data_IF_724434649291
#
_entry.id   IF_724434649291
#
_cell.length_a   1.000
_cell.length_b   1.000
_cell.length_c   1.000
_cell.angle_alpha   90.00
_cell.angle_beta   90.00
_cell.angle_gamma   90.00
#
_symmetry.space_group_name_H-M   'P 1'
#
loop_
_entity.id
_entity.type
_entity.pdbx_description
1 polymer ?
#
# COMPACT_ATOMS: atom_id res chain seq x y z
N UNK A 1 -41.70 34.22 5.10
CA UNK A 1 -41.51 32.82 5.52
C UNK A 1 -41.76 31.87 4.15
N UNK A 2 -42.45 32.40 2.85
CA UNK A 2 -42.23 31.66 1.56
C UNK A 2 -40.80 31.86 0.63
N UNK A 3 -40.51 33.03 1.18
CA UNK A 3 -38.90 33.54 0.36
C UNK A 3 -37.43 32.88 0.86
N UNK A 4 -38.02 32.75 1.89
CA UNK A 4 -36.89 31.78 3.02
C UNK A 4 -36.68 30.82 2.77
N UNK A 5 -37.89 29.74 2.73
CA UNK A 5 -37.85 28.02 2.16
C UNK A 5 -37.69 28.62 1.04
N UNK A 6 -37.76 29.18 -0.10
CA UNK A 6 -37.05 28.64 -1.24
C UNK A 6 -36.15 29.32 -1.57
N UNK A 7 -35.17 29.79 -0.27
CA UNK A 7 -33.77 30.08 -0.69
C UNK A 7 -33.51 28.86 -0.19
N UNK A 8 -33.60 28.13 1.06
CA UNK A 8 -32.91 27.18 1.92
C UNK A 8 -33.12 25.74 0.84
N UNK A 9 -34.32 26.05 0.23
CA UNK A 9 -34.51 24.96 -0.54
C UNK A 9 -33.56 24.95 -2.14
N UNK A 10 -33.53 26.44 -2.47
CA UNK A 10 -32.35 26.15 -3.74
C UNK A 10 -30.92 25.60 -3.59
N UNK A 11 -30.41 26.46 -2.06
CA UNK A 11 -29.05 26.32 -1.67
C UNK A 11 -29.18 24.71 -1.92
N UNK A 12 -29.82 23.61 -1.14
CA UNK A 12 -29.90 22.08 -0.61
C UNK A 12 -29.72 21.66 -1.83
N UNK A 13 -30.30 22.38 -3.32
CA UNK A 13 -30.32 21.79 -4.28
C UNK A 13 -28.95 21.96 -5.44
N UNK A 14 -28.65 23.16 -4.83
CA UNK A 14 -27.21 23.44 -5.33
C UNK A 14 -25.90 22.85 -5.12
N UNK A 15 -26.09 22.77 -3.64
CA UNK A 15 -25.34 21.59 -3.18
C UNK A 15 -25.54 20.36 -3.38
N UNK A 16 -26.66 19.73 -3.20
CA UNK A 16 -26.53 18.08 -3.60
C UNK A 16 -26.35 18.01 -5.01
N UNK A 17 -26.96 19.15 -5.85
CA UNK A 17 -26.10 18.65 -7.18
C UNK A 17 -24.54 18.65 -7.33
N UNK A 18 -24.15 19.54 -6.78
CA UNK A 18 -22.29 19.62 -6.90
C UNK A 18 -21.79 18.66 -6.75
N UNK A 19 -22.31 18.02 -4.56
CA UNK A 19 -22.08 16.75 -4.19
C UNK A 19 -21.58 15.90 -5.28
N UNK A 20 -23.55 15.20 -5.61
CA UNK A 20 -23.40 14.51 -6.43
C UNK A 20 -22.57 14.27 -8.35
N UNK A 21 -21.96 15.43 -8.49
CA UNK A 21 -21.11 15.70 -9.54
C UNK A 21 -20.11 14.97 -9.24
N UNK A 22 -19.40 15.78 -8.60
CA UNK A 22 -17.85 15.50 -7.34
C UNK A 22 -18.08 14.03 -7.29
N UNK A 23 -18.74 13.26 -7.21
CA UNK A 23 -18.90 11.57 -6.91
C UNK A 23 -19.13 11.16 -7.97
N UNK A 24 -20.01 11.83 -9.00
CA UNK A 24 -19.90 10.94 -10.37
C UNK A 24 -18.44 11.07 -11.05
N UNK A 25 -17.99 12.32 -11.18
CA UNK A 25 -16.46 12.14 -11.30
C UNK A 25 -15.47 11.28 -10.52
N UNK A 26 -15.67 11.26 -9.28
CA UNK A 26 -14.86 9.88 -8.52
C UNK A 26 -15.37 8.91 -8.58
N UNK A 27 -16.22 8.28 -9.17
CA UNK A 27 -16.80 7.16 -9.49
C UNK A 27 -16.30 6.47 -11.17
N UNK A 28 -16.25 7.65 -11.64
CA UNK A 28 -15.81 7.29 -12.99
C UNK A 28 -14.26 7.55 -12.69
N UNK A 29 -13.49 8.33 -12.45
CA UNK A 29 -12.12 7.82 -11.97
C UNK A 29 -11.75 6.73 -11.23
N UNK A 30 -12.71 6.36 -10.31
CA UNK A 30 -12.55 5.10 -9.65
C UNK A 30 -12.95 3.68 -10.92
N UNK A 31 -13.45 3.74 -11.33
CA UNK A 31 -13.72 2.84 -12.73
C UNK A 31 -12.37 2.57 -13.55
N UNK A 32 -12.04 3.66 -14.16
CA UNK A 32 -10.93 3.88 -15.37
C UNK A 32 -9.50 4.07 -14.65
N UNK A 33 -9.54 4.38 -13.20
CA UNK A 33 -8.24 4.52 -12.73
C UNK A 33 -8.12 4.31 -11.56
N UNK A 34 -9.05 3.12 -10.80
CA UNK A 34 -9.18 1.97 -9.81
C UNK A 34 -8.50 3.04 -8.45
N UNK A 35 -9.22 4.57 -8.49
CA UNK A 35 -8.97 5.27 -7.15
C UNK A 35 -9.95 5.37 -6.22
N UNK A 36 -9.36 4.79 -5.36
CA UNK A 36 -10.07 4.27 -4.03
C UNK A 36 -9.95 5.88 -2.88
N UNK A 37 -10.73 6.08 -2.11
CA UNK A 37 -10.65 6.78 -0.96
C UNK A 37 -9.66 5.73 -0.11
N UNK A 38 -8.97 6.97 0.59
CA UNK A 38 -7.58 6.41 1.62
C UNK A 38 -8.90 5.76 2.62
N UNK A 39 -9.97 6.43 3.23
CA UNK A 39 -11.09 5.92 3.88
C UNK A 39 -12.33 5.59 3.15
N UNK A 40 -12.65 4.32 2.88
CA UNK A 40 -14.11 4.20 2.27
C UNK A 40 -14.90 4.65 2.75
N UNK A 41 -15.15 5.03 4.29
CA UNK A 41 -16.56 5.26 4.88
C UNK A 41 -17.00 7.10 4.50
N UNK A 42 -15.58 7.77 3.40
CA UNK A 42 -16.37 9.16 3.26
C UNK A 42 -16.98 8.92 2.04
N UNK A 43 -16.92 8.08 0.82
CA UNK A 43 -17.60 7.85 -0.10
C UNK A 43 -19.26 7.77 -0.01
N UNK A 44 -19.19 7.11 1.65
CA UNK A 44 -20.42 7.00 2.16
C UNK A 44 -20.95 7.89 2.62
N UNK A 45 -20.16 8.41 3.87
CA UNK A 45 -20.72 9.89 4.44
C UNK A 45 -21.16 10.81 3.24
N UNK A 46 -20.26 11.41 2.27
CA UNK A 46 -20.82 12.12 1.39
C UNK A 46 -22.37 12.35 0.48
N UNK A 47 -22.43 10.53 0.12
CA UNK A 47 -23.29 9.66 0.27
C UNK A 47 -25.15 9.98 0.54
N UNK A 48 -24.69 10.18 2.01
CA UNK A 48 -25.48 10.25 3.10
C UNK A 48 -25.72 11.78 3.01
N UNK A 49 -24.98 12.87 2.68
CA UNK A 49 -25.16 14.12 2.70
C UNK A 49 -25.79 14.65 1.80
N UNK A 50 -25.69 13.82 0.42
CA UNK A 50 -25.90 14.21 -0.95
C UNK A 50 -27.63 13.55 -0.28
N UNK A 51 -28.43 12.40 -0.24
CA UNK A 51 -29.52 11.83 0.26
C UNK A 51 -30.32 12.39 1.36
N UNK A 52 -29.51 13.36 2.31
CA UNK A 52 -30.19 14.27 3.01
C UNK A 52 -30.48 15.70 2.74
N UNK A 53 -29.56 16.28 1.73
CA UNK A 53 -29.97 17.46 0.86
C UNK A 53 -30.69 17.04 0.44
N UNK A 54 -30.12 16.40 -0.91
CA UNK A 54 -32.00 16.29 -1.70
C UNK A 54 -33.02 15.87 -1.55
N UNK A 55 -33.12 15.37 -0.47
CA UNK A 55 -34.34 15.00 0.23
C UNK A 55 -35.21 16.43 0.72
N UNK A 56 -34.23 17.48 1.34
CA UNK A 56 -35.20 18.76 1.74
C UNK A 56 -34.84 19.42 0.74
N UNK A 57 -34.39 19.62 -0.13
CA UNK A 57 -34.41 20.13 -1.83
C UNK A 57 -35.91 19.70 -2.77
N UNK A 58 -35.91 18.08 -2.46
CA UNK A 58 -37.11 18.00 -3.26
C UNK A 58 -38.75 17.75 -2.26
N UNK A 59 -38.44 17.79 -1.28
CA UNK A 59 -39.92 18.04 -0.37
C UNK A 59 -40.78 18.59 -0.05
N UNK A 60 -40.59 20.15 -1.29
CA UNK A 60 -41.70 21.19 -1.74
C UNK A 60 -42.47 20.49 -2.70
N UNK A 61 -42.02 19.78 -3.50
CA UNK A 61 -42.33 19.14 -4.52
C UNK A 61 -43.01 18.08 -4.96
N UNK A 62 -42.76 17.01 -3.88
CA UNK A 62 -43.37 15.42 -4.04
C UNK A 62 -44.26 15.05 -2.87
N UNK A 63 -44.88 14.20 -2.90
CA UNK A 63 -45.19 14.10 -1.30
C UNK A 63 -44.55 13.48 -0.38
N UNK A 64 -44.51 14.59 0.81
CA UNK A 64 -43.12 13.75 1.71
C UNK A 64 -43.26 12.36 2.43
N UNK A 65 -44.71 11.76 2.37
CA UNK A 65 -44.54 10.33 2.85
C UNK A 65 -43.45 9.36 1.97
N UNK A 66 -43.76 9.28 0.78
CA UNK A 66 -43.14 9.00 -0.23
C UNK A 66 -41.59 9.15 -0.07
N UNK A 67 -41.43 10.87 -0.22
CA UNK A 67 -39.93 10.58 -0.12
C UNK A 67 -39.16 10.15 1.41
N UNK A 68 -40.12 10.47 2.05
CA UNK A 68 -39.28 9.93 3.20
C UNK A 68 -39.24 8.21 3.43
N UNK A 69 -40.39 7.74 2.53
CA UNK A 69 -39.90 6.27 2.55
C UNK A 69 -38.55 6.11 1.68
N UNK A 70 -38.42 6.71 0.75
CA UNK A 70 -37.57 6.49 -0.35
C UNK A 70 -36.28 7.06 -0.04
N UNK A 71 -36.24 8.04 0.86
CA UNK A 71 -34.90 8.72 1.52
C UNK A 71 -34.67 7.49 2.67
N UNK A 72 -35.04 7.32 3.12
CA UNK A 72 -34.78 6.29 4.64
C UNK A 72 -34.45 5.11 3.92
N UNK A 73 -34.75 3.97 2.56
CA UNK A 73 -34.78 3.22 1.78
C UNK A 73 -33.35 3.72 1.53
N UNK A 74 -32.47 4.67 0.73
CA UNK A 74 -31.39 4.49 0.06
C UNK A 74 -30.39 5.21 1.42
N UNK A 75 -30.74 5.61 2.73
CA UNK A 75 -29.92 5.66 3.71
C UNK A 75 -29.72 4.46 4.37
N UNK A 76 -30.56 3.96 4.56
CA UNK A 76 -30.26 2.31 5.04
C UNK A 76 -28.99 1.51 3.84
N UNK A 77 -29.24 1.74 3.16
CA UNK A 77 -28.43 1.05 1.81
C UNK A 77 -27.25 1.87 1.87
N UNK A 78 -26.91 2.91 2.09
CA UNK A 78 -25.75 3.53 2.31
C UNK A 78 -25.07 3.04 3.45
N UNK A 79 -25.70 2.95 4.94
CA UNK A 79 -25.38 2.05 6.04
C UNK A 79 -24.94 0.66 5.73
N UNK A 80 -25.54 0.18 5.10
CA UNK A 80 -25.32 -1.41 5.09
C UNK A 80 -23.90 -1.26 4.46
N UNK A 81 -23.83 -0.51 3.03
CA UNK A 81 -22.70 -0.42 2.61
C UNK A 81 -21.30 -0.02 3.42
N UNK A 82 -21.54 1.24 4.09
CA UNK A 82 -20.71 1.37 5.01
C UNK A 82 -20.51 0.61 5.87
N UNK A 83 -21.46 -0.77 6.80
CA UNK A 83 -20.74 -1.27 7.48
C UNK A 83 -20.48 -2.62 6.33
N UNK A 84 -20.20 -2.90 5.30
CA UNK A 84 -19.50 -4.04 4.62
C UNK A 84 -18.01 -3.60 4.09
N UNK A 85 -17.81 -2.46 3.92
CA UNK A 85 -16.94 -1.48 3.91
C UNK A 85 -16.25 -1.59 5.16
N UNK A 86 -16.39 -1.51 6.34
CA UNK A 86 -15.77 -0.96 7.82
C UNK A 86 -15.26 -2.30 7.96
N UNK A 87 -13.77 -1.38 8.62
CA UNK A 87 -12.15 -2.32 8.82
C UNK A 87 -11.66 -2.54 7.37
N UNK A 88 -11.97 -2.10 6.45
CA UNK A 88 -10.88 -1.97 5.41
C UNK A 88 -9.96 -0.93 5.50
N UNK A 89 -8.83 -1.24 5.81
CA UNK A 89 -7.60 -0.16 6.46
C UNK A 89 -6.70 -0.30 5.07
N UNK A 90 -6.11 1.17 4.69
CA UNK A 90 -5.03 1.10 3.75
C UNK A 90 -3.99 1.96 4.48
N UNK A 91 -3.33 1.42 4.25
CA UNK A 91 -1.48 1.41 4.52
C UNK A 91 -0.95 2.06 3.46
N UNK A 92 -0.57 3.59 3.95
CA UNK A 92 0.68 3.41 2.34
C UNK A 92 1.63 4.78 3.16
N UNK A 93 2.93 4.78 2.10
CA UNK A 93 3.79 5.33 2.28
C UNK A 93 4.33 5.89 1.09
N UNK A 94 4.88 6.94 0.98
CA UNK A 94 5.62 7.58 -0.11
C UNK A 94 6.65 7.33 -0.39
N UNK A 95 7.69 7.72 -0.75
CA UNK A 95 9.41 7.31 -1.29
C UNK A 95 9.91 8.92 -0.45
N UNK A 96 11.46 8.64 -0.09
CA UNK A 96 11.67 10.15 0.65
C UNK A 96 11.70 10.87 -0.58
N UNK A 97 12.07 11.04 -2.03
CA UNK A 97 12.07 11.90 -3.11
C UNK A 97 10.42 12.30 -3.59
N UNK A 98 9.60 11.89 -3.41
CA UNK A 98 8.37 11.81 -3.43
C UNK A 98 7.48 11.38 -4.60
N UNK A 99 8.56 10.82 -5.64
CA UNK A 99 8.18 9.78 -6.64
C UNK A 99 7.40 8.41 -6.92
N UNK A 100 7.47 7.78 -5.59
CA UNK A 100 6.99 6.42 -5.71
C UNK A 100 5.81 6.62 -4.13
N UNK A 101 5.01 5.51 -4.34
CA UNK A 101 3.73 5.53 -3.40
C UNK A 101 3.55 4.05 -3.32
N UNK A 102 4.21 3.37 -2.16
CA UNK A 102 4.11 2.37 -1.61
C UNK A 102 2.46 2.11 -0.96
N UNK A 103 1.79 1.52 -1.22
CA UNK A 103 0.18 0.70 -0.80
C UNK A 103 -0.02 -0.36 -1.06
N UNK A 104 -0.15 -0.64 0.11
CA UNK A 104 -1.31 -1.73 0.80
C UNK A 104 -2.82 -2.26 1.77
N UNK A 105 -3.74 -2.80 1.17
CA UNK A 105 -4.99 -2.93 1.91
C UNK A 105 -4.94 -3.86 2.75
N UNK A 106 -5.55 -3.88 3.76
CA UNK A 106 -5.84 -5.24 4.30
C UNK A 106 -7.18 -4.99 4.83
N UNK A 107 -7.65 -6.16 4.28
CA UNK A 107 -9.14 -6.35 4.44
C UNK A 107 -9.52 -6.79 6.58
N UNK A 108 -10.57 -6.46 6.63
CA UNK A 108 -10.96 -6.77 8.11
C UNK A 108 -10.54 -8.20 8.67
N UNK A 109 -10.42 -9.40 7.60
CA UNK A 109 -9.70 -10.84 8.01
C UNK A 109 -8.18 -10.62 8.49
N UNK A 110 -8.14 -9.52 7.63
CA UNK A 110 -5.58 -9.29 8.59
C UNK A 110 -5.57 -10.03 6.57
N UNK A 111 -6.48 -9.82 5.70
CA UNK A 111 -5.65 -10.22 4.32
C UNK A 111 -5.30 -8.85 3.81
N UNK A 112 -4.11 -9.60 3.34
CA UNK A 112 -3.24 -8.03 2.51
C UNK A 112 -3.06 -7.89 1.38
N UNK A 113 -3.26 -6.61 0.54
CA UNK A 113 -3.62 -7.14 -1.24
C UNK A 113 -2.74 -6.04 -1.23
N UNK A 114 -1.59 -6.40 -2.06
CA UNK A 114 -0.67 -4.77 -2.05
C UNK A 114 -1.45 -4.16 -3.67
N UNK A 115 -1.71 -2.43 -3.41
CA UNK A 115 -2.48 -2.46 -4.07
C UNK A 115 -1.45 -1.22 -5.74
N UNK A 116 -1.04 -1.80 -6.58
CA UNK A 116 -0.54 -1.23 -7.71
C UNK A 116 -0.93 -0.06 -8.38
N UNK A 117 -2.21 -0.34 -8.58
CA UNK A 117 -3.77 0.87 -9.47
C UNK A 117 -3.59 1.50 -8.68
N UNK A 118 -3.47 1.76 -7.58
CA UNK A 118 -3.13 2.71 -6.44
C UNK A 118 -2.08 3.83 -7.04
N UNK A 119 -1.08 3.65 -7.28
CA UNK A 119 -0.15 4.31 -8.55
C UNK A 119 -0.53 5.74 -8.98
N UNK A 120 -2.15 6.32 -9.17
CA UNK A 120 -2.45 6.81 -9.65
C UNK A 120 -3.25 7.93 -8.90
N UNK A 121 -3.22 7.72 -7.05
CA UNK A 121 -4.04 8.67 -6.61
C UNK A 121 -3.20 9.46 -6.21
N UNK A 122 -2.10 9.98 -7.11
CA UNK A 122 -1.25 11.68 -7.73
C UNK A 122 -0.06 11.52 -7.40
N UNK A 123 1.19 10.95 -7.62
CA UNK A 123 2.28 11.74 -8.10
C UNK A 123 2.60 13.32 -8.87
N UNK A 124 1.40 14.40 -8.12
CA UNK A 124 0.61 15.58 -9.00
C UNK A 124 0.47 15.90 -9.86
N UNK A 125 -0.50 15.03 -10.83
CA UNK A 125 -1.16 14.66 -12.25
C UNK A 125 0.28 14.39 -12.92
N UNK A 126 0.32 13.28 -13.14
CA UNK A 126 1.85 12.68 -13.89
C UNK A 126 2.23 13.12 -14.70
N UNK A 127 2.23 14.74 -14.79
CA UNK A 127 1.61 15.83 -15.57
C UNK A 127 0.81 15.31 -17.02
N UNK A 128 -0.25 15.19 -16.70
CA UNK A 128 -1.45 15.68 -17.71
C UNK A 128 -1.78 14.44 -18.60
N UNK A 129 -1.32 13.20 -18.48
CA UNK A 129 -1.34 11.90 -18.84
C UNK A 129 -1.57 11.60 -20.30
N UNK A 130 -0.77 10.85 -21.10
CA UNK A 130 -1.13 9.29 -20.99
C UNK A 130 0.49 8.33 -21.20
N UNK A 131 0.93 7.48 -21.43
CA UNK A 131 -0.38 6.03 -21.67
C UNK A 131 0.53 4.46 -21.26
N UNK A 132 -0.88 3.51 -21.17
CA UNK A 132 -0.26 2.29 -20.45
C UNK A 132 0.46 1.71 -21.62
N UNK A 133 0.91 1.02 -21.41
CA UNK A 133 1.32 -0.85 -22.67
C UNK A 133 2.86 -1.56 -21.83
N UNK A 134 2.80 -2.77 -21.74
CA UNK A 134 3.40 -3.58 -23.05
C UNK A 134 2.97 -4.44 -23.47
N UNK A 135 2.01 -3.89 -24.55
CA UNK A 135 1.33 -4.85 -25.91
C UNK A 135 0.55 -5.96 -25.44
N UNK A 136 -0.32 -6.15 -24.63
CA UNK A 136 -1.78 -6.49 -25.20
C UNK A 136 -2.83 -6.39 -24.64
N UNK A 137 -3.58 -5.88 -24.39
CA UNK A 137 -5.17 -5.81 -24.08
C UNK A 137 -5.01 -4.39 -22.79
N UNK A 138 -6.20 -3.56 -22.96
CA UNK A 138 -6.40 -2.12 -21.78
C UNK A 138 -6.80 -3.21 -20.56
N UNK A 139 -6.98 -4.57 -20.07
CA UNK A 139 -6.95 -4.98 -18.80
C UNK A 139 -6.25 -5.81 -18.30
N UNK A 140 -4.36 -5.69 -18.43
CA UNK A 140 -3.31 -6.87 -18.33
C UNK A 140 -2.31 -5.90 -17.62
N UNK A 141 -2.45 -4.61 -16.82
CA UNK A 141 -1.60 -3.89 -16.00
C UNK A 141 -2.31 -5.31 -14.89
N UNK A 142 -1.34 -6.23 -14.42
CA UNK A 142 -1.82 -7.26 -13.24
C UNK A 142 -2.67 -6.40 -12.03
N UNK A 143 -3.87 -6.33 -11.92
CA UNK A 143 -4.51 -5.81 -11.04
C UNK A 143 -4.85 -6.61 -10.06
N UNK A 144 -4.48 -7.43 -10.01
CA UNK A 144 -3.63 -8.21 -9.15
C UNK A 144 -2.46 -8.18 -8.38
N UNK A 145 -2.59 -7.02 -8.04
CA UNK A 145 -1.39 -6.98 -6.53
C UNK A 145 -1.82 -8.19 -5.80
N UNK A 146 -1.13 -9.40 -5.57
CA UNK A 146 -0.38 -10.03 -5.30
C UNK A 146 -1.06 -10.05 -3.77
N UNK A 147 -2.37 -11.19 -3.81
CA UNK A 147 -2.90 -11.33 -2.23
C UNK A 147 -1.24 -11.60 -1.25
N UNK A 148 -0.81 -10.65 -0.12
CA UNK A 148 0.24 -11.26 0.48
C UNK A 148 -0.02 -12.13 1.00
N UNK A 149 1.41 -13.29 1.41
CA UNK A 149 0.79 -14.62 1.79
C UNK A 149 0.39 -14.61 3.04
N UNK A 150 0.46 -13.63 4.22
CA UNK A 150 0.47 -13.90 5.54
C UNK A 150 -0.74 -12.48 6.09
N UNK A 151 -1.87 -12.65 6.57
CA UNK A 151 -2.70 -11.83 7.19
C UNK A 151 -2.05 -11.33 7.92
N UNK A 152 -2.21 -9.74 8.01
CA UNK A 152 -1.48 -8.36 8.94
C UNK A 152 -2.36 -8.60 10.36
N UNK A 153 -1.12 -8.61 11.54
CA UNK A 153 -1.09 -8.92 12.59
C UNK A 153 -1.53 -7.22 13.16
N UNK A 154 -0.95 -7.36 14.55
CA UNK A 154 -1.52 -5.93 15.07
C UNK A 154 0.26 -4.96 14.77
N UNK A 155 1.47 -5.20 14.21
CA UNK A 155 2.30 -4.13 14.35
C UNK A 155 2.92 -4.45 12.72
N UNK A 156 3.00 -3.03 12.20
CA UNK A 156 3.91 -2.98 11.05
C UNK A 156 5.04 -2.27 10.40
N UNK A 157 5.98 -2.05 9.88
CA UNK A 157 6.72 -1.03 9.10
C UNK A 157 6.61 -0.31 7.93
N UNK A 158 7.06 0.50 7.54
CA UNK A 158 7.84 0.61 5.94
C UNK A 158 8.32 1.38 5.78
N UNK A 159 9.75 0.64 5.80
CA UNK A 159 10.99 1.10 5.48
C UNK A 159 11.53 1.44 3.70
N UNK A 160 11.85 3.02 3.42
CA UNK A 160 11.84 2.85 2.30
C UNK A 160 14.13 2.90 2.01
N UNK A 161 14.56 1.93 1.10
CA UNK A 161 15.61 1.84 0.56
C UNK A 161 16.18 1.99 -1.06
N UNK A 162 16.32 3.45 -1.40
CA UNK A 162 16.32 3.90 -2.56
C UNK A 162 15.01 4.10 -3.32
N UNK A 163 15.02 2.94 -4.39
CA UNK A 163 14.01 2.60 -5.25
C UNK A 163 13.13 1.31 -4.33
N UNK A 164 12.86 1.03 -3.35
CA UNK A 164 13.04 -0.11 -2.70
C UNK A 164 11.86 0.04 -1.42
N UNK A 165 10.40 -0.62 -1.45
CA UNK A 165 9.71 -0.50 -0.42
C UNK A 165 9.45 -1.42 0.28
N UNK A 166 9.61 -1.44 1.35
CA UNK A 166 9.99 -2.86 2.22
C UNK A 166 8.55 -2.90 3.27
N UNK A 167 7.91 -3.58 3.22
CA UNK A 167 6.50 -3.64 4.26
C UNK A 167 6.89 -4.68 5.29
N UNK A 168 7.50 -4.35 6.38
CA UNK A 168 7.65 -5.93 7.22
C UNK A 168 5.99 -5.48 8.08
N UNK A 169 5.96 -7.27 9.03
CA UNK A 169 4.83 -7.14 9.43
C UNK A 169 4.89 -8.22 10.79
N UNK A 170 3.70 -8.16 11.25
CA UNK A 170 4.27 -9.33 12.37
C UNK A 170 2.68 -10.08 11.81
N UNK A 171 2.33 -11.71 11.63
CA UNK A 171 1.40 -12.36 11.84
C UNK A 171 0.68 -12.45 12.71
N UNK A 172 -0.71 -13.20 12.83
CA UNK A 172 -1.45 -12.62 13.61
C UNK A 172 -1.04 -14.43 14.64
N UNK A 173 -0.04 -15.21 14.40
CA UNK A 173 0.72 -16.40 15.01
C UNK A 173 1.78 -15.86 15.94
N UNK A 174 2.33 -14.56 15.85
CA UNK A 174 3.39 -13.85 16.19
C UNK A 174 4.76 -14.10 15.34
N UNK A 175 4.46 -14.92 14.29
CA UNK A 175 5.78 -14.68 13.16
C UNK A 175 5.92 -13.65 12.71
N UNK A 176 6.88 -13.55 11.69
CA UNK A 176 7.00 -12.35 10.97
C UNK A 176 7.24 -12.33 9.34
N UNK A 177 6.94 -11.15 9.02
CA UNK A 177 6.70 -11.60 7.00
C UNK A 177 7.17 -9.87 6.68
N UNK A 178 7.66 -10.14 5.19
CA UNK A 178 8.39 -9.07 4.57
C UNK A 178 8.10 -8.83 3.21
N UNK A 179 7.44 -7.87 2.60
CA UNK A 179 6.72 -7.93 1.15
C UNK A 179 7.92 -6.69 0.59
N UNK A 180 8.83 -7.22 -0.25
CA UNK A 180 9.15 -5.98 -1.09
C UNK A 180 9.33 -5.68 -2.06
N UNK A 181 8.95 -4.41 -2.63
CA UNK A 181 8.55 -3.88 -4.11
C UNK A 181 9.81 -2.62 -4.00
N UNK A 182 9.85 -3.22 -5.72
CA UNK A 182 10.96 -2.75 -6.64
C UNK A 182 10.08 -1.94 -7.36
N UNK A 183 10.78 -0.66 -7.79
CA UNK A 183 10.42 0.69 -8.36
C UNK A 183 10.96 0.68 -9.60
N UNK A 184 12.66 0.58 -9.73
CA UNK A 184 13.24 0.77 -10.87
C UNK A 184 12.89 -0.47 -11.77
N UNK A 185 12.20 -1.69 -11.97
CA UNK A 185 12.01 -2.86 -12.79
C UNK A 185 13.29 -2.93 -13.61
N UNK A 186 14.35 -2.98 -12.47
CA UNK A 186 15.32 -3.42 -13.20
C UNK A 186 15.23 -5.02 -13.88
N UNK A 187 14.21 -5.67 -14.10
CA UNK A 187 14.19 -7.31 -13.99
C UNK A 187 13.92 -8.07 -12.43
N UNK A 188 13.47 -9.11 -12.44
CA UNK A 188 13.45 -10.10 -11.83
C UNK A 188 15.11 -10.70 -11.38
N UNK A 189 15.60 -10.65 -10.37
CA UNK A 189 16.99 -11.53 -10.42
C UNK A 189 16.40 -13.03 -9.76
N UNK A 190 17.63 -14.09 -9.82
CA UNK A 190 16.92 -15.27 -8.83
C UNK A 190 18.07 -15.48 -8.00
N UNK A 191 18.16 -16.07 -6.94
CA UNK A 191 18.72 -16.56 -6.28
C UNK A 191 20.15 -16.81 -6.79
N UNK A 192 19.73 -17.86 -7.73
CA UNK A 192 21.18 -18.10 -8.26
C UNK A 192 22.59 -16.77 -9.06
N UNK A 193 21.35 -15.52 -9.19
CA UNK A 193 22.38 -14.45 -10.02
C UNK A 193 23.10 -13.72 -8.65
N UNK A 194 22.00 -13.83 -7.51
CA UNK A 194 22.03 -12.82 -6.51
C UNK A 194 22.95 -13.39 -5.24
N UNK A 195 23.01 -14.62 -5.07
CA UNK A 195 23.92 -15.13 -3.76
C UNK A 195 25.65 -14.65 -4.39
N UNK A 196 26.27 -14.49 -5.50
CA UNK A 196 27.79 -14.49 -5.60
C UNK A 196 27.62 -13.08 -5.86
N UNK A 197 26.78 -12.25 -6.00
CA UNK A 197 26.90 -10.92 -5.58
C UNK A 197 27.31 -10.39 -4.32
N UNK A 198 26.68 -10.96 -3.49
CA UNK A 198 26.36 -10.80 -1.96
C UNK A 198 28.17 -11.67 -0.98
N UNK A 199 28.62 -12.26 -1.73
CA UNK A 199 30.02 -12.82 -0.82
C UNK A 199 31.20 -12.07 -1.04
N UNK A 200 31.08 -11.42 0.08
CA UNK A 200 31.75 -10.90 0.88
C UNK A 200 32.04 -10.46 2.00
N UNK A 201 33.03 -9.63 2.66
CA UNK A 201 32.92 -9.42 4.31
C UNK A 201 32.07 -7.59 3.86
N UNK A 202 31.24 -7.35 4.91
CA UNK A 202 31.00 -6.24 4.90
C UNK A 202 31.05 -5.71 6.18
N UNK A 203 31.06 -4.03 6.34
CA UNK A 203 31.03 -3.43 7.67
C UNK A 203 30.50 -2.27 7.54
N UNK A 204 29.62 -1.99 8.46
CA UNK A 204 29.20 -0.84 9.21
C UNK A 204 29.30 -0.32 10.56
N UNK A 205 28.98 1.07 10.59
CA UNK A 205 29.37 1.27 12.04
C UNK A 205 29.39 0.76 13.41
N UNK A 206 28.50 -0.35 13.22
CA UNK A 206 27.69 -0.93 14.39
C UNK A 206 26.67 -2.12 13.53
N UNK A 207 27.26 -2.60 12.66
CA UNK A 207 27.36 -4.14 12.18
C UNK A 207 28.33 -4.53 11.11
N UNK A 208 28.31 -5.38 11.19
CA UNK A 208 29.50 -6.73 10.36
C UNK A 208 28.50 -7.62 9.71
N UNK A 209 28.52 -8.34 8.11
CA UNK A 209 28.30 -9.24 7.33
C UNK A 209 29.38 -9.86 6.97
N UNK A 210 29.58 -11.52 7.60
CA UNK A 210 30.56 -11.95 6.74
C UNK A 210 29.95 -13.49 6.09
N UNK A 211 29.86 -12.67 4.65
CA UNK A 211 28.94 -13.47 3.68
C UNK A 211 30.11 -14.69 2.60
N UNK A 212 30.96 -15.26 3.41
CA UNK A 212 32.22 -16.16 2.90
C UNK A 212 31.97 -17.96 3.51
N UNK A 213 31.14 -17.85 4.52
CA UNK A 213 30.71 -19.34 4.89
C UNK A 213 29.48 -19.46 5.09
N UNK A 214 28.51 -20.64 5.19
CA UNK A 214 27.01 -20.65 5.26
C UNK A 214 26.77 -21.24 6.52
N UNK A 215 25.68 -20.76 7.15
CA UNK A 215 25.17 -19.90 7.19
C UNK A 215 25.92 -17.95 7.15
N UNK A 216 24.86 -17.38 6.32
CA UNK A 216 26.14 -15.77 6.44
C UNK A 216 25.78 -15.63 7.71
N UNK A 217 26.80 -14.59 8.48
CA UNK A 217 27.02 -14.74 9.60
C UNK A 217 26.45 -12.73 9.58
N UNK A 218 25.68 -12.33 10.15
CA UNK A 218 25.14 -10.92 10.28
C UNK A 218 24.83 -10.49 12.01
N UNK A 219 26.03 -9.92 12.52
CA UNK A 219 26.40 -9.30 13.79
C UNK A 219 26.05 -7.75 13.68
N UNK A 220 24.62 -7.66 14.49
CA UNK A 220 24.03 -6.40 15.28
C UNK A 220 24.62 -5.80 16.14
N UNK A 221 24.32 -4.99 17.22
CA UNK A 221 24.09 -4.19 17.96
C UNK A 221 23.96 -5.13 19.11
N UNK A 222 22.71 -5.89 19.25
CA UNK A 222 21.94 -6.34 20.71
C UNK A 222 22.00 -7.76 19.84
N UNK A 223 22.62 -8.48 18.52
CA UNK A 223 22.12 -9.74 18.00
C UNK A 223 23.07 -10.20 17.17
N UNK A 224 22.86 -11.28 17.20
CA UNK A 224 23.27 -12.24 15.56
C UNK A 224 22.53 -13.01 15.06
N UNK A 225 22.40 -12.82 13.70
CA UNK A 225 21.35 -13.21 12.66
C UNK A 225 22.06 -14.37 11.69
N UNK A 226 21.69 -15.19 11.79
CA UNK A 226 22.59 -16.18 10.76
C UNK A 226 20.83 -16.73 9.32
N UNK A 227 21.52 -15.76 8.03
CA UNK A 227 20.92 -15.75 6.75
C UNK A 227 21.26 -17.14 6.02
N UNK A 228 20.66 -17.33 5.74
CA UNK A 228 20.68 -19.15 5.26
C UNK A 228 20.25 -18.83 3.39
N UNK A 229 21.05 -18.81 2.59
CA UNK A 229 20.56 -18.53 1.64
C UNK A 229 19.06 -19.58 0.84
N UNK A 230 19.38 -20.12 1.44
CA UNK A 230 18.13 -21.74 1.32
C UNK A 230 17.12 -21.34 1.10
N UNK A 231 16.91 -20.45 2.33
CA UNK A 231 15.92 -19.88 2.47
C UNK A 231 15.41 -18.41 1.57
N UNK A 232 15.88 -18.08 0.90
CA UNK A 232 15.97 -16.49 -0.19
C UNK A 232 15.11 -16.64 -0.96
N UNK A 233 14.02 -15.25 -0.91
CA UNK A 233 13.65 -14.82 -2.02
C UNK A 233 14.15 -13.56 -2.66
N UNK A 234 14.08 -13.55 -3.71
CA UNK A 234 14.81 -12.52 -4.51
C UNK A 234 14.07 -11.53 -5.81
N UNK A 235 14.23 -10.08 -5.59
CA UNK A 235 13.56 -9.20 -6.39
C UNK A 235 14.20 -8.02 -6.79
N UNK A 236 14.88 -7.85 -7.86
CA UNK A 236 15.78 -6.60 -7.96
C UNK A 236 16.92 -7.32 -7.49
N UNK A 237 17.74 -6.62 -6.77
CA UNK A 237 18.99 -6.57 -6.09
C UNK A 237 18.53 -6.96 -4.56
N UNK A 238 17.28 -6.87 -4.45
CA UNK A 238 16.97 -7.29 -2.67
C UNK A 238 16.73 -8.94 -2.62
N UNK A 239 17.50 -8.83 -1.44
CA UNK A 239 16.99 -10.46 -1.17
C UNK A 239 16.43 -10.93 0.08
N UNK A 240 15.47 -11.68 -0.14
CA UNK A 240 14.60 -11.99 1.60
C UNK A 240 14.92 -12.63 1.84
N UNK A 241 15.29 -12.80 3.34
CA UNK A 241 15.68 -14.04 4.09
C UNK A 241 15.04 -14.59 5.56
N UNK A 242 14.52 -16.24 4.92
CA UNK A 242 13.40 -16.40 6.16
C UNK A 242 14.53 -17.37 6.76
N UNK A 243 13.64 -17.92 7.67
CA UNK A 243 13.89 -19.07 8.24
C UNK A 243 13.44 -20.59 8.01
N UNK A 244 13.44 -21.89 8.64
CA UNK A 244 13.05 -22.92 8.11
C UNK A 244 11.93 -22.85 8.28
N UNK A 245 10.97 -22.39 9.16
CA UNK A 245 9.70 -22.33 8.76
C UNK A 245 9.14 -21.13 8.10
N UNK A 246 9.71 -20.45 7.40
CA UNK A 246 8.98 -19.14 6.58
C UNK A 246 8.81 -18.17 6.93
N UNK A 247 9.49 -17.92 8.33
CA UNK A 247 9.48 -16.32 8.80
C UNK A 247 10.57 -15.68 8.32
N UNK A 248 10.31 -14.05 8.02
CA UNK A 248 11.15 -13.52 8.02
C UNK A 248 12.27 -12.76 8.42
N UNK A 249 13.86 -12.82 8.39
CA UNK A 249 14.36 -12.35 9.34
C UNK A 249 14.71 -10.34 9.07
N UNK A 250 14.78 -10.87 7.33
CA UNK A 250 15.29 -9.49 6.82
C UNK A 250 15.53 -9.49 5.37
N UNK A 251 15.32 -7.94 4.95
CA UNK A 251 15.66 -7.95 3.83
C UNK A 251 17.32 -7.58 3.61
N UNK A 252 18.34 -8.16 2.47
CA UNK A 252 19.32 -7.10 2.88
C UNK A 252 19.40 -6.87 1.11
N UNK A 253 19.93 -5.60 0.58
CA UNK A 253 19.85 -4.65 -0.70
C UNK A 253 20.98 -4.29 -1.09
N UNK A 254 21.81 -4.97 -2.25
CA UNK A 254 22.53 -4.53 -2.70
C UNK A 254 22.84 -3.20 -3.42
N UNK A 255 23.67 -2.21 -3.38
CA UNK A 255 23.63 -0.79 -3.87
C UNK A 255 23.91 -0.98 -5.50
N UNK A 256 23.72 0.09 -6.17
CA UNK A 256 24.10 0.01 -7.95
C UNK A 256 25.61 -0.42 -8.51
N UNK A 257 26.38 0.53 -7.30
CA UNK A 257 27.64 0.25 -7.30
C UNK A 257 28.15 -1.73 -6.82
N UNK A 258 27.55 -1.88 -6.32
CA UNK A 258 27.91 -2.98 -5.66
C UNK A 258 28.88 -2.96 -4.53
N UNK A 259 29.32 -1.84 -3.82
CA UNK A 259 29.90 -1.49 -2.93
C UNK A 259 29.18 -1.62 -1.87
N UNK A 260 27.88 -1.09 -1.59
CA UNK A 260 26.99 -1.00 -0.05
C UNK A 260 26.03 -2.37 -0.22
N UNK A 261 25.44 -2.74 1.13
CA UNK A 261 24.71 -3.89 1.29
C UNK A 261 23.56 -2.79 2.56
N UNK A 262 22.69 -2.42 2.08
CA UNK A 262 21.92 -2.48 3.04
C UNK A 262 20.86 -3.43 3.64
N UNK A 263 20.37 -3.90 5.34
CA UNK A 263 20.10 -4.33 5.75
C UNK A 263 18.80 -4.04 6.12
N UNK A 264 17.43 -4.91 6.37
CA UNK A 264 16.48 -4.04 6.65
C UNK A 264 15.50 -5.23 7.46
N UNK A 265 15.72 -4.41 8.74
CA UNK A 265 15.34 -6.26 9.73
C UNK A 265 13.80 -6.43 9.41
N UNK A 266 13.09 -7.49 9.49
CA UNK A 266 12.04 -7.93 9.66
C UNK A 266 10.99 -7.90 11.07
N UNK A 267 11.54 -7.78 11.98
CA UNK A 267 10.54 -6.93 13.25
C UNK A 267 10.45 -5.50 13.18
N UNK A 268 9.09 -5.16 12.76
CA UNK A 268 8.39 -4.04 12.66
C UNK A 268 9.20 -2.98 13.97
N UNK A 269 9.39 -3.20 14.77
CA UNK A 269 9.56 -2.81 16.20
C UNK A 269 10.95 -1.81 16.39
N UNK A 270 11.60 -2.73 15.41
CA UNK A 270 13.19 -2.52 14.89
C UNK A 270 13.10 -1.28 13.59
N UNK A 271 13.14 -0.24 14.18
CA UNK A 271 13.52 1.04 12.99
C UNK A 271 15.01 1.21 12.63
N UNK A 272 15.51 0.62 13.02
CA UNK A 272 17.05 0.95 12.49
C UNK A 272 17.32 -0.02 11.09
N UNK A 273 17.44 0.48 10.02
CA UNK A 273 18.54 0.29 9.15
C UNK A 273 19.82 0.10 8.93
N UNK A 274 20.22 -0.79 8.67
CA UNK A 274 22.15 -0.97 8.51
C UNK A 274 22.75 -0.93 6.68
N UNK A 275 22.96 0.03 6.76
CA UNK A 275 24.24 0.11 5.93
C UNK A 275 25.72 -0.41 5.73
N UNK A 276 26.07 -1.03 5.17
CA UNK A 276 27.47 -1.80 5.27
C UNK A 276 28.39 -1.58 3.82
N UNK A 277 29.19 -1.32 4.10
CA UNK A 277 30.27 -1.13 3.24
C UNK A 277 31.29 -2.21 2.64
N UNK A 278 31.45 -2.77 1.64
CA UNK A 278 32.36 -3.91 1.15
C UNK A 278 33.31 -3.20 1.47
N UNK A 279 33.74 -4.79 2.42
CA UNK A 279 35.54 -5.02 3.21
C UNK A 279 36.55 -5.16 2.06
N UNK A 280 37.19 -4.27 0.95
CA UNK A 280 38.45 -4.92 -0.06
C UNK A 280 39.46 -5.48 0.74
N UNK A 281 39.20 -6.80 -0.10
CA UNK A 281 40.73 -7.59 0.44
C UNK A 281 42.20 -6.69 -0.19
N UNK A 282 42.77 -6.03 0.60
CA UNK A 282 44.38 -5.94 -0.08
C UNK A 282 44.80 -6.93 -0.01
#
# INVERSE_FOLDING_TARGET
MKKQRSVLTTIAFVLAFLLLFIQGILAVFRYWFQLEFNNPLLFYGINVGIVCLATLAIAPYINRRILFVLSGILLVLQGFAMYVGAGTRSIASESPDGTHLFMVQAQPNGQLTYRRDLYYQIPQLQRFLPVPSLTTAPYSLSANGGGLNYPLGDDYKIDWVDDYAIFSYETPDGGLAQYVRDYDDNGQQTSEDWIPQIINNWTGSDATLAAQGLPYDLRLPKETVALNPDYLDVTGKAGSFTDEQGNALGTLILSEDGNQVTYVPANPQQKTTYTLTKVNKD
#
